data_IF_344637604793
#
_entry.id   IF_344637604793
#
_cell.length_a   1.000
_cell.length_b   1.000
_cell.length_c   1.000
_cell.angle_alpha   90.00
_cell.angle_beta   90.00
_cell.angle_gamma   90.00
#
_symmetry.space_group_name_H-M   'P 1'
#
loop_
_entity.id
_entity.type
_entity.pdbx_description
1 polymer ?
#
# COMPACT_ATOMS: atom_id res chain seq x y z
N UNK A 1 12.02 51.65 -32.15
CA UNK A 1 12.59 50.73 -31.55
C UNK A 1 11.90 49.41 -30.88
N UNK A 2 11.45 48.65 -31.42
CA UNK A 2 10.92 47.56 -31.25
C UNK A 2 11.61 46.47 -30.40
N UNK A 3 11.28 46.21 -29.31
CA UNK A 3 11.88 45.21 -28.25
C UNK A 3 11.18 43.55 -28.15
N UNK A 4 11.69 43.34 -29.48
CA UNK A 4 11.57 41.30 -29.23
C UNK A 4 11.49 40.91 -27.90
N UNK A 5 10.57 40.37 -27.59
CA UNK A 5 9.92 39.42 -26.36
C UNK A 5 10.41 38.23 -27.09
N UNK A 6 11.87 37.82 -27.16
CA UNK A 6 12.28 36.12 -26.96
C UNK A 6 11.20 35.69 -26.33
N UNK A 7 10.06 34.70 -26.08
CA UNK A 7 9.46 34.05 -25.26
C UNK A 7 10.41 32.42 -25.46
N UNK A 8 10.83 32.31 -23.98
CA UNK A 8 11.32 30.82 -23.97
C UNK A 8 10.85 30.17 -23.91
N UNK A 9 10.30 28.79 -24.70
CA UNK A 9 9.85 27.82 -24.79
C UNK A 9 10.06 26.48 -23.42
N UNK A 10 8.70 27.10 -22.49
CA UNK A 10 8.59 26.30 -20.94
C UNK A 10 8.73 24.87 -21.40
N UNK A 11 9.81 24.37 -21.91
CA UNK A 11 9.85 22.72 -21.94
C UNK A 11 8.65 22.33 -21.25
N UNK A 12 7.76 21.79 -21.23
CA UNK A 12 6.80 21.29 -21.31
C UNK A 12 7.34 19.66 -20.19
N UNK A 13 7.46 19.88 -18.94
CA UNK A 13 7.73 18.79 -18.00
C UNK A 13 6.57 17.67 -18.33
N UNK A 14 7.08 16.52 -18.78
CA UNK A 14 6.43 15.40 -19.59
C UNK A 14 5.52 14.75 -17.86
N UNK A 15 4.26 15.68 -17.69
CA UNK A 15 3.85 15.06 -16.63
C UNK A 15 3.31 13.58 -17.02
N UNK A 16 4.16 12.26 -16.03
CA UNK A 16 4.70 11.22 -15.99
C UNK A 16 3.05 10.51 -15.81
N UNK A 17 2.00 10.28 -16.56
CA UNK A 17 0.54 10.19 -16.50
C UNK A 17 0.81 8.23 -16.31
N UNK A 18 0.74 7.62 -15.22
CA UNK A 18 0.75 6.65 -14.82
C UNK A 18 -0.87 5.98 -15.31
N UNK A 19 -0.86 4.80 -14.89
CA UNK A 19 0.31 3.63 -15.26
C UNK A 19 0.85 3.69 -16.47
N UNK A 20 1.78 3.53 -16.84
CA UNK A 20 2.81 3.26 -17.87
C UNK A 20 2.73 1.71 -18.63
N UNK A 21 2.25 1.74 -19.49
CA UNK A 21 2.34 0.69 -20.66
C UNK A 21 3.16 0.27 -21.56
N UNK A 22 4.13 -0.65 -21.96
CA UNK A 22 4.60 -0.73 -22.40
C UNK A 22 4.92 -2.57 -23.38
N UNK A 23 5.64 -2.40 -24.68
CA UNK A 23 5.97 -4.01 -25.01
C UNK A 23 7.38 -3.81 -24.88
N UNK A 24 7.35 -5.32 -23.90
CA UNK A 24 9.08 -5.94 -23.68
C UNK A 24 9.28 -6.55 -25.00
N UNK A 25 10.81 -7.06 -25.19
CA UNK A 25 11.04 -7.33 -26.23
C UNK A 25 10.97 -9.08 -26.25
N UNK A 26 10.48 -9.62 -25.75
CA UNK A 26 9.38 -11.10 -25.78
C UNK A 26 8.25 -10.90 -26.15
N UNK A 27 7.99 -9.57 -26.29
CA UNK A 27 5.79 -9.41 -27.41
C UNK A 27 5.56 -9.55 -25.47
N UNK A 28 6.04 -9.47 -24.76
CA UNK A 28 5.10 -9.31 -23.17
C UNK A 28 4.39 -8.10 -23.52
N UNK A 29 3.25 -7.35 -22.96
CA UNK A 29 3.01 -6.13 -22.47
C UNK A 29 3.03 -6.38 -21.11
N UNK A 30 3.82 -5.03 -20.58
CA UNK A 30 4.21 -4.76 -19.00
C UNK A 30 3.33 -3.21 -18.84
N UNK A 31 2.89 -3.16 -17.86
CA UNK A 31 2.08 -2.10 -17.08
C UNK A 31 2.75 -2.01 -15.93
N UNK A 32 3.45 -0.71 -15.90
CA UNK A 32 3.72 -0.19 -14.40
C UNK A 32 3.18 0.68 -14.01
N UNK A 33 2.61 0.67 -12.67
CA UNK A 33 1.90 1.76 -11.70
C UNK A 33 2.89 2.39 -10.95
N UNK A 34 2.27 3.43 -10.69
CA UNK A 34 2.98 5.09 -10.27
C UNK A 34 4.05 4.09 -8.99
N UNK A 35 5.32 4.74 -9.17
CA UNK A 35 6.26 4.10 -7.99
C UNK A 35 6.36 5.02 -7.24
N UNK A 36 6.66 4.45 -5.84
CA UNK A 36 6.46 5.30 -4.60
C UNK A 36 8.02 4.88 -4.30
N UNK A 37 8.84 6.26 -3.75
CA UNK A 37 10.02 6.38 -3.27
C UNK A 37 9.93 5.83 -1.70
N UNK A 38 11.16 5.05 -1.44
CA UNK A 38 10.28 4.21 0.18
C UNK A 38 12.03 4.50 0.76
N UNK A 39 13.32 4.74 0.19
CA UNK A 39 14.20 5.61 0.78
C UNK A 39 15.00 5.99 -0.07
N UNK A 40 15.59 6.95 0.29
CA UNK A 40 17.15 8.52 -0.20
C UNK A 40 18.17 8.20 0.69
N UNK A 41 19.15 7.46 1.18
CA UNK A 41 19.48 7.22 1.91
C UNK A 41 21.12 8.61 1.53
N UNK A 42 21.42 9.60 2.20
CA UNK A 42 22.71 10.47 1.80
C UNK A 42 22.30 11.21 0.30
N UNK A 43 21.16 11.38 -0.31
CA UNK A 43 20.70 11.49 -1.33
C UNK A 43 21.42 10.88 -2.78
N UNK A 44 21.95 9.91 -2.55
CA UNK A 44 22.78 9.19 -3.21
C UNK A 44 22.02 7.75 -4.23
N UNK A 45 21.13 7.13 -3.08
CA UNK A 45 21.02 5.64 -3.66
C UNK A 45 19.37 6.12 -3.21
N UNK A 46 18.33 6.14 -4.11
CA UNK A 46 16.85 6.20 -4.24
C UNK A 46 16.30 4.23 -4.46
N UNK A 47 15.23 3.87 -3.66
CA UNK A 47 14.72 3.07 -3.72
C UNK A 47 13.38 3.22 -3.73
N UNK A 48 12.90 2.47 -5.01
CA UNK A 48 11.07 2.82 -5.34
C UNK A 48 10.60 1.62 -5.33
N UNK A 49 9.35 1.58 -5.16
CA UNK A 49 8.75 0.51 -5.07
C UNK A 49 7.13 0.66 -6.18
N UNK A 50 7.23 -0.13 -7.18
CA UNK A 50 6.17 -0.05 -7.54
C UNK A 50 5.38 -1.62 -7.88
N UNK A 51 3.84 -1.29 -8.23
CA UNK A 51 3.35 -2.88 -8.58
C UNK A 51 2.92 -2.73 -10.20
N UNK A 52 3.43 -3.96 -10.76
CA UNK A 52 3.40 -3.96 -12.32
C UNK A 52 2.46 -5.31 -12.82
N UNK A 53 1.77 -5.25 -13.41
CA UNK A 53 1.63 -6.05 -14.35
C UNK A 53 2.09 -6.79 -15.73
N UNK A 54 1.96 -8.10 -15.74
CA UNK A 54 3.10 -8.26 -16.70
C UNK A 54 2.13 -9.60 -17.60
N UNK A 55 1.55 -9.35 -19.11
CA UNK A 55 1.11 -10.46 -19.57
C UNK A 55 2.04 -10.81 -20.77
N UNK A 56 2.51 -12.26 -20.24
CA UNK A 56 3.35 -12.75 -21.42
C UNK A 56 2.18 -13.09 -22.45
N UNK A 57 3.44 -13.21 -24.05
CA UNK A 57 2.74 -13.16 -25.05
C UNK A 57 2.21 -14.54 -25.39
N UNK A 58 0.52 -13.87 -25.87
CA UNK A 58 -0.53 -15.10 -25.92
C UNK A 58 -1.29 -15.26 -24.68
N UNK A 59 -1.00 -15.03 -23.79
CA UNK A 59 -1.62 -15.48 -21.72
C UNK A 59 -2.88 -13.84 -22.32
N UNK A 60 -4.30 -14.87 -21.41
CA UNK A 60 -4.95 -13.80 -21.63
C UNK A 60 -5.15 -12.53 -20.37
N UNK A 61 -4.25 -13.69 -19.26
CA UNK A 61 -3.98 -12.49 -17.53
C UNK A 61 -3.02 -12.39 -17.72
N UNK A 62 -2.79 -10.91 -16.76
CA UNK A 62 -1.81 -10.18 -16.61
C UNK A 62 -1.08 -11.26 -15.16
N UNK A 63 0.14 -11.55 -14.88
CA UNK A 63 0.71 -11.82 -13.70
C UNK A 63 1.04 -10.80 -13.10
N UNK A 64 0.27 -10.30 -11.94
CA UNK A 64 0.41 -9.12 -10.87
C UNK A 64 1.70 -9.15 -9.87
N UNK A 65 2.21 -8.10 -9.57
CA UNK A 65 3.59 -8.00 -9.07
C UNK A 65 3.69 -6.93 -8.34
N UNK A 66 4.55 -6.93 -7.02
CA UNK A 66 5.33 -5.73 -6.93
C UNK A 66 7.08 -5.89 -7.41
N UNK A 67 7.36 -5.00 -7.67
CA UNK A 67 9.02 -5.30 -7.77
C UNK A 67 9.28 -3.88 -6.79
N UNK A 68 10.89 -3.84 -6.41
CA UNK A 68 11.68 -2.60 -5.87
C UNK A 68 12.70 -2.31 -6.58
N UNK A 69 13.24 -1.16 -7.06
CA UNK A 69 14.42 -0.80 -7.85
C UNK A 69 14.98 0.46 -7.00
N UNK A 70 15.99 0.02 -7.03
CA UNK A 70 17.60 1.26 -6.70
C UNK A 70 18.11 1.99 -7.94
N UNK A 71 18.46 3.33 -7.64
CA UNK A 71 18.77 3.94 -8.50
C UNK A 71 20.05 4.61 -7.61
N UNK A 72 20.90 4.51 -8.99
CA UNK A 72 22.21 5.74 -8.43
C UNK A 72 21.80 7.24 -8.67
N UNK A 73 21.62 8.00 -7.95
CA UNK A 73 21.40 9.27 -7.85
C UNK A 73 22.02 10.55 -8.46
N UNK A 74 21.86 11.38 -8.95
CA UNK A 74 22.30 12.58 -9.08
C UNK A 74 20.82 13.87 -8.38
N UNK A 75 21.40 14.84 -7.63
CA UNK A 75 20.12 15.76 -7.50
C UNK A 75 20.76 17.16 -8.48
N UNK A 76 19.99 17.81 -9.43
CA UNK A 76 19.89 19.47 -10.00
C UNK A 76 19.06 20.19 -9.05
N UNK A 77 19.58 21.08 -8.80
CA UNK A 77 18.61 22.00 -7.45
C UNK A 77 18.40 23.17 -8.57
N UNK A 78 19.05 23.21 -9.60
CA UNK A 78 18.60 24.41 -10.73
C UNK A 78 17.18 24.14 -11.28
N UNK A 79 17.39 23.13 -11.44
CA UNK A 79 15.89 22.40 -12.27
C UNK A 79 15.14 21.53 -11.49
N UNK A 80 15.39 21.74 -9.79
CA UNK A 80 14.49 20.92 -9.21
C UNK A 80 14.48 19.44 -9.63
N UNK A 81 15.09 18.78 -10.18
CA UNK A 81 15.66 17.45 -10.68
C UNK A 81 15.86 16.01 -10.44
N UNK A 82 15.71 15.15 -9.84
CA UNK A 82 16.99 13.83 -9.99
C UNK A 82 17.04 13.24 -11.07
N UNK A 83 17.99 12.57 -11.01
CA UNK A 83 18.44 12.01 -12.15
C UNK A 83 18.33 10.39 -11.84
N UNK A 84 18.09 9.59 -12.26
CA UNK A 84 17.71 8.29 -11.84
C UNK A 84 19.13 7.79 -13.03
N UNK A 85 20.00 6.61 -12.56
CA UNK A 85 20.61 5.97 -13.05
C UNK A 85 21.28 4.82 -12.48
N UNK A 86 21.54 3.72 -13.22
CA UNK A 86 21.63 2.45 -12.87
C UNK A 86 20.81 1.42 -11.99
N UNK A 87 19.49 1.45 -12.94
CA UNK A 87 18.48 0.94 -12.04
C UNK A 87 18.75 -0.97 -11.87
N UNK A 88 19.13 -0.99 -10.72
CA UNK A 88 19.35 -2.38 -10.15
C UNK A 88 17.78 -3.37 -9.32
N UNK A 89 17.46 -4.07 -9.62
CA UNK A 89 16.18 -5.34 -8.77
C UNK A 89 16.56 -5.34 -7.54
N UNK A 90 15.83 -4.57 -7.26
CA UNK A 90 16.35 -5.47 -5.38
C UNK A 90 15.62 -6.08 -4.53
N UNK A 91 14.12 -6.10 -4.77
CA UNK A 91 13.10 -7.29 -4.09
C UNK A 91 12.39 -7.13 -5.48
N UNK A 92 11.51 -8.55 -5.57
CA UNK A 92 10.18 -9.02 -6.15
C UNK A 92 9.23 -9.94 -5.61
N UNK A 93 7.67 -9.78 -5.73
CA UNK A 93 6.85 -10.16 -5.35
C UNK A 93 5.88 -10.61 -6.04
N UNK A 94 5.64 -11.90 -6.48
CA UNK A 94 4.60 -12.13 -7.64
C UNK A 94 3.55 -13.67 -7.00
N UNK A 95 2.61 -13.19 -6.41
CA UNK A 95 2.01 -14.37 -5.65
C UNK A 95 1.45 -15.32 -6.04
N UNK A 96 1.41 -15.02 -7.64
CA UNK A 96 0.75 -16.45 -8.59
C UNK A 96 1.80 -17.06 -8.99
N UNK A 97 2.96 -16.99 -9.03
CA UNK A 97 4.43 -17.77 -9.27
C UNK A 97 4.78 -18.61 -8.70
N UNK A 98 5.14 -19.76 -8.67
CA UNK A 98 6.26 -20.72 -8.29
C UNK A 98 7.54 -19.97 -7.84
N UNK A 99 8.50 -20.72 -7.68
CA UNK A 99 9.65 -20.22 -6.84
C UNK A 99 10.89 -20.41 -8.39
N UNK A 100 10.26 -21.21 -9.13
CA UNK A 100 11.31 -20.86 -10.18
C UNK A 100 10.92 -20.21 -11.45
N UNK A 101 9.40 -20.26 -11.87
CA UNK A 101 8.89 -18.92 -12.61
C UNK A 101 8.74 -17.66 -12.07
N UNK A 102 9.11 -17.52 -10.48
CA UNK A 102 9.20 -16.49 -10.11
C UNK A 102 11.04 -15.42 -10.68
N UNK A 103 11.61 -16.80 -10.26
CA UNK A 103 13.04 -16.66 -10.77
C UNK A 103 13.88 -16.21 -11.84
N UNK A 104 12.87 -17.34 -12.68
CA UNK A 104 13.11 -16.64 -14.57
C UNK A 104 12.37 -15.79 -14.76
N UNK A 105 11.34 -15.15 -14.05
CA UNK A 105 10.75 -13.79 -14.10
C UNK A 105 11.45 -12.25 -13.57
N UNK A 106 12.43 -12.62 -12.83
CA UNK A 106 13.08 -11.83 -11.90
C UNK A 106 14.30 -11.77 -13.37
N UNK A 107 15.16 -12.86 -13.91
CA UNK A 107 16.38 -12.76 -14.65
C UNK A 107 15.65 -11.57 -15.90
N UNK A 108 14.32 -11.76 -16.69
CA UNK A 108 13.69 -11.37 -17.43
C UNK A 108 13.55 -9.78 -16.96
N UNK A 109 13.23 -9.33 -15.44
CA UNK A 109 12.73 -7.64 -15.42
C UNK A 109 14.34 -7.17 -15.19
N UNK A 110 15.47 -8.27 -14.85
CA UNK A 110 17.10 -7.71 -14.62
C UNK A 110 17.06 -7.28 -16.09
N UNK A 111 17.17 -7.63 -17.02
CA UNK A 111 17.39 -8.00 -18.73
C UNK A 111 16.92 -6.52 -19.27
N UNK A 112 15.43 -6.17 -18.80
CA UNK A 112 14.59 -5.08 -19.29
C UNK A 112 15.71 -3.84 -18.60
N UNK A 113 15.85 -4.06 -17.39
CA UNK A 113 16.21 -2.63 -16.50
C UNK A 113 17.40 -2.00 -16.57
N UNK A 114 18.42 -3.34 -17.28
CA UNK A 114 19.80 -2.77 -17.95
C UNK A 114 19.87 -1.91 -19.12
N UNK A 115 18.70 -2.07 -19.81
CA UNK A 115 18.65 -1.32 -21.00
C UNK A 115 17.72 -0.12 -20.52
N UNK A 116 17.56 0.71 -19.27
CA UNK A 116 16.53 1.49 -19.05
C UNK A 116 17.56 2.71 -19.50
N UNK A 117 17.29 4.06 -19.95
CA UNK A 117 18.27 5.03 -20.10
C UNK A 117 17.94 5.61 -19.06
N UNK A 118 18.63 6.66 -18.66
CA UNK A 118 18.52 7.77 -17.89
C UNK A 118 17.47 8.56 -17.89
N UNK A 119 16.78 8.63 -16.63
CA UNK A 119 15.15 8.83 -16.17
C UNK A 119 15.72 10.26 -15.10
N UNK A 120 14.90 11.58 -15.21
CA UNK A 120 14.95 12.72 -14.71
C UNK A 120 13.62 12.58 -14.19
N UNK A 121 13.41 13.12 -12.63
CA UNK A 121 11.97 12.79 -11.78
C UNK A 121 12.05 14.40 -11.24
N UNK A 122 11.10 14.86 -11.16
CA UNK A 122 10.78 16.05 -10.71
C UNK A 122 11.24 15.75 -8.71
N UNK A 123 11.61 16.76 -8.25
CA UNK A 123 12.35 16.42 -6.64
C UNK A 123 11.43 16.53 -5.81
N UNK A 124 10.38 16.95 -6.42
CA UNK A 124 9.38 17.42 -5.02
C UNK A 124 8.57 15.55 -5.64
N UNK A 125 8.48 15.06 -6.22
CA UNK A 125 7.83 13.86 -6.77
C UNK A 125 7.88 12.32 -5.74
N UNK A 126 9.56 13.12 -5.42
CA UNK A 126 10.27 11.49 -4.80
C UNK A 126 10.50 12.22 -3.43
N UNK A 127 10.01 13.55 -3.07
CA UNK A 127 9.93 13.60 -1.53
C UNK A 127 8.56 13.02 -0.91
N UNK A 128 7.54 13.60 -1.65
CA UNK A 128 6.29 13.15 -1.60
C UNK A 128 5.78 11.66 -1.51
N UNK A 129 6.89 10.89 -2.11
CA UNK A 129 6.51 9.85 -2.79
C UNK A 129 7.29 9.06 -0.74
N UNK A 130 8.53 9.90 -0.15
CA UNK A 130 9.40 9.62 0.84
C UNK A 130 8.19 10.04 2.15
N UNK A 131 7.66 10.73 2.00
CA UNK A 131 6.86 11.53 3.18
C UNK A 131 5.39 10.86 3.28
N UNK A 132 5.14 10.00 2.31
CA UNK A 132 4.21 9.39 2.50
C UNK A 132 3.95 8.24 3.73
N UNK A 133 2.96 8.41 4.14
CA UNK A 133 3.11 6.89 5.72
C UNK A 133 3.76 5.54 5.17
N UNK A 134 4.47 5.34 5.14
CA UNK A 134 5.07 3.95 4.74
C UNK A 134 4.14 3.38 5.69
N UNK A 135 2.82 2.76 4.98
CA UNK A 135 2.56 1.39 5.54
C UNK A 135 3.64 0.37 5.68
N UNK A 136 4.24 0.45 6.78
CA UNK A 136 4.94 -0.74 6.91
C UNK A 136 3.90 -2.15 7.06
N UNK A 137 4.32 -3.18 6.03
CA UNK A 137 3.58 -4.57 5.58
C UNK A 137 4.00 -4.95 6.87
N UNK A 138 3.87 -4.70 8.32
CA UNK A 138 3.66 -5.26 9.70
C UNK A 138 3.09 -6.64 8.68
N UNK A 139 3.33 -7.89 8.50
CA UNK A 139 2.80 -8.93 8.25
C UNK A 139 1.41 -8.83 9.70
N UNK A 140 0.47 -8.89 8.87
CA UNK A 140 -0.84 -9.46 9.51
C UNK A 140 -0.92 -10.44 9.90
N UNK A 141 -0.65 -11.22 11.08
CA UNK A 141 -1.05 -12.74 10.81
C UNK A 141 -2.69 -13.07 10.89
N UNK A 142 -2.88 -13.19 9.68
CA UNK A 142 -4.25 -13.37 9.13
C UNK A 142 -4.67 -14.57 10.00
N UNK A 143 -5.85 -14.32 10.74
CA UNK A 143 -6.10 -15.56 11.82
C UNK A 143 -7.04 -16.23 10.35
N UNK A 144 -6.64 -17.09 9.95
CA UNK A 144 -7.68 -18.73 9.58
C UNK A 144 -8.54 -19.50 10.19
N UNK A 145 -8.46 -19.06 11.45
CA UNK A 145 -9.36 -20.13 12.14
C UNK A 145 -11.34 -19.93 11.55
N UNK A 146 -11.65 -20.86 11.54
CA UNK A 146 -13.12 -20.65 11.52
C UNK A 146 -13.69 -20.10 12.58
N UNK A 147 -14.57 -18.96 11.89
CA UNK A 147 -15.48 -18.73 13.09
C UNK A 147 -16.16 -19.27 14.02
N UNK A 148 -15.75 -18.79 15.31
CA UNK A 148 -16.58 -19.46 16.43
C UNK A 148 -18.61 -19.21 16.12
N UNK A 149 -18.60 -20.30 15.75
CA UNK A 149 -20.30 -21.07 15.40
C UNK A 149 -20.64 -21.32 16.89
N UNK A 150 -21.85 -19.95 17.28
CA UNK A 150 -22.22 -19.98 18.29
C UNK A 150 -23.81 -20.62 18.19
N UNK A 151 -24.34 -21.93 18.74
CA UNK A 151 -25.45 -22.52 18.65
C UNK A 151 -26.39 -22.05 19.68
N UNK A 152 -27.48 -21.95 19.98
CA UNK A 152 -28.18 -21.76 20.51
C UNK A 152 -29.82 -22.46 20.51
N UNK A 153 -30.23 -23.01 21.21
CA UNK A 153 -31.42 -23.63 20.80
C UNK A 153 -32.98 -23.15 21.73
N UNK A 154 -32.66 -21.65 22.29
CA UNK A 154 -33.67 -20.69 22.81
C UNK A 154 -33.20 -19.71 22.02
N UNK A 155 -34.21 -18.62 21.61
CA UNK A 155 -33.99 -17.17 21.82
C UNK A 155 -32.70 -16.56 22.18
N UNK A 156 -31.46 -16.44 21.51
CA UNK A 156 -30.96 -15.74 21.77
C UNK A 156 -30.55 -14.37 21.45
N UNK A 157 -29.84 -13.57 22.11
CA UNK A 157 -29.12 -12.27 21.26
C UNK A 157 -27.09 -12.44 21.19
N UNK A 158 -27.03 -12.27 20.10
CA UNK A 158 -25.27 -12.20 20.05
C UNK A 158 -24.86 -10.82 20.91
N UNK A 159 -24.38 -10.55 21.92
CA UNK A 159 -23.54 -9.07 22.28
C UNK A 159 -21.89 -9.69 21.96
N UNK A 160 -22.14 -8.38 21.05
CA UNK A 160 -20.26 -8.51 20.47
C UNK A 160 -19.58 -7.43 21.60
N UNK A 161 -18.38 -7.45 21.75
CA UNK A 161 -17.39 -6.37 22.22
C UNK A 161 -16.55 -6.31 21.08
N UNK A 162 -16.31 -5.36 21.11
CA UNK A 162 -14.45 -4.65 20.70
C UNK A 162 -13.49 -4.75 21.80
N UNK A 163 -13.48 -5.76 21.46
CA UNK A 163 -11.95 -6.39 22.43
C UNK A 163 -12.70 -6.17 23.79
N UNK A 164 -11.91 -6.33 25.19
CA UNK A 164 -12.57 -6.55 26.28
C UNK A 164 -13.69 -5.42 26.45
N UNK A 165 -14.26 -5.88 27.64
CA UNK A 165 -15.39 -4.96 28.29
C UNK A 165 -14.93 -4.04 28.66
N UNK A 166 -15.34 -2.33 27.93
CA UNK A 166 -15.05 -1.61 28.73
C UNK A 166 -16.17 -0.67 29.33
N UNK A 167 -16.22 -0.41 30.46
CA UNK A 167 -17.25 -0.40 31.38
C UNK A 167 -17.14 1.29 32.27
N UNK A 168 -18.23 1.93 31.83
CA UNK A 168 -18.61 3.45 32.18
C UNK A 168 -19.71 3.42 33.57
N UNK A 169 -19.69 4.25 34.55
CA UNK A 169 -20.67 4.44 35.21
C UNK A 169 -22.29 4.77 34.57
N UNK A 170 -22.59 4.14 35.26
CA UNK A 170 -24.25 4.88 34.09
C UNK A 170 -25.34 5.88 35.04
N UNK A 171 -24.61 6.80 35.79
CA UNK A 171 -25.12 7.70 36.39
C UNK A 171 -24.81 6.80 37.79
N UNK A 172 -26.18 7.29 39.06
CA UNK A 172 -26.07 6.76 40.32
C UNK A 172 -26.71 5.63 40.33
N UNK A 173 -27.15 4.85 39.36
CA UNK A 173 -27.56 3.71 39.70
C UNK A 173 -26.76 2.54 40.35
N UNK A 174 -25.45 2.60 40.52
CA UNK A 174 -24.66 1.89 40.99
C UNK A 174 -23.99 0.86 39.69
N UNK A 175 -24.76 1.20 38.69
CA UNK A 175 -24.87 -0.01 37.90
C UNK A 175 -23.20 0.57 36.67
N UNK A 176 -22.73 -0.08 35.87
CA UNK A 176 -22.06 0.13 34.54
C UNK A 176 -22.24 0.15 33.91
N UNK A 177 -22.16 0.45 32.49
CA UNK A 177 -22.82 0.46 30.99
C UNK A 177 -21.56 -0.04 30.42
N UNK A 178 -21.83 -1.02 29.12
CA UNK A 178 -20.25 -1.35 27.98
C UNK A 178 -20.36 -0.38 26.87
N UNK A 179 -19.41 0.53 26.94
CA UNK A 179 -19.56 1.29 25.79
C UNK A 179 -18.93 0.86 24.32
N UNK A 180 -17.85 0.18 24.65
CA UNK A 180 -17.37 -1.23 23.33
C UNK A 180 -18.14 -2.03 22.73
N UNK A 181 -20.24 -2.25 22.91
CA UNK A 181 -20.45 -3.48 21.89
C UNK A 181 -21.82 -3.07 21.31
N UNK A 182 -22.34 -3.44 20.59
CA UNK A 182 -23.58 -3.24 19.66
C UNK A 182 -24.74 -2.98 19.89
N UNK A 183 -24.82 -3.13 21.90
CA UNK A 183 -25.83 -3.24 22.53
C UNK A 183 -25.94 -2.30 23.49
N UNK A 184 -27.28 -2.00 24.20
CA UNK A 184 -27.39 -1.25 25.58
C UNK A 184 -27.28 -2.47 26.80
N UNK A 185 -25.97 -2.70 27.00
CA UNK A 185 -25.83 -3.80 28.16
C UNK A 185 -24.98 -3.19 29.45
N UNK A 186 -25.23 -3.46 30.36
CA UNK A 186 -25.21 -3.10 31.85
C UNK A 186 -24.71 -4.23 32.77
N UNK A 187 -23.76 -3.86 33.76
CA UNK A 187 -23.47 -4.76 34.66
C UNK A 187 -23.11 -4.39 36.15
N UNK A 188 -23.54 -5.13 36.79
CA UNK A 188 -23.90 -5.01 38.41
C UNK A 188 -22.45 -6.03 38.78
N UNK A 189 -21.37 -4.93 39.01
CA UNK A 189 -20.22 -5.49 39.34
C UNK A 189 -20.57 -5.42 40.88
N UNK A 190 -21.00 -4.10 41.53
CA UNK A 190 -21.24 -4.27 42.98
C UNK A 190 -22.05 -5.36 44.09
N UNK A 191 -22.82 -5.90 43.32
CA UNK A 191 -24.13 -6.57 43.88
C UNK A 191 -23.37 -8.40 43.45
N UNK A 192 -24.28 -8.22 41.90
CA UNK A 192 -24.62 -9.65 41.50
C UNK A 192 -24.01 -10.32 40.63
N UNK A 193 -22.98 -9.42 39.84
CA UNK A 193 -21.98 -9.45 38.84
C UNK A 193 -22.63 -10.25 37.58
N UNK A 194 -24.16 -9.33 37.60
CA UNK A 194 -24.98 -10.13 36.54
C UNK A 194 -24.81 -8.58 35.41
N UNK A 195 -24.65 -9.28 34.25
CA UNK A 195 -25.24 -8.94 32.56
C UNK A 195 -26.68 -8.54 32.44
N UNK A 196 -26.91 -7.43 32.37
CA UNK A 196 -28.54 -6.88 31.80
C UNK A 196 -28.38 -6.27 30.34
N UNK A 197 -29.11 -6.84 29.39
CA UNK A 197 -29.25 -6.76 28.13
C UNK A 197 -30.26 -6.09 27.85
N UNK A 198 -30.43 -4.24 27.77
CA UNK A 198 -31.67 -3.64 27.14
C UNK A 198 -32.21 -4.24 25.78
N UNK A 199 -33.49 -4.44 25.74
CA UNK A 199 -33.98 -4.83 24.69
C UNK A 199 -35.38 -4.14 24.32
N UNK A 200 -35.38 -2.90 23.22
CA UNK A 200 -36.71 -2.60 23.37
C UNK A 200 -37.17 -1.09 24.88
N UNK A 201 -36.16 -0.72 25.78
CA UNK A 201 -36.99 -0.17 27.15
C UNK A 201 -37.19 -1.15 28.01
N UNK A 202 -37.18 -2.82 27.82
CA UNK A 202 -37.28 -3.86 29.04
C UNK A 202 -36.17 -4.61 29.21
#
# INVERSE_FOLDING_TARGET
MAMLLLGVPAAAQDAMTWPHSMTGPSGAGVTVYQPQAISWPKQKTLTARAAIAVTPKGAKAPVLGTIEIAFATATDLAMRTVILTEPKLTASHFPSLNTDQASEFEARIKNVLTNIPEKRVPLNSVLLGLNAPQQATKPVTVNNDPPTIFHADRPASLVVFDGEPVLAPAGNSGLKYAVNTNWDVFFDGAGSGIWYLLNNGV
#
